data_IF_520398011107
#
_entry.id   IF_520398011107
#
_cell.length_a   1.000
_cell.length_b   1.000
_cell.length_c   1.000
_cell.angle_alpha   90.00
_cell.angle_beta   90.00
_cell.angle_gamma   90.00
#
_symmetry.space_group_name_H-M   'P 1'
#
loop_
_entity.id
_entity.type
_entity.pdbx_description
1 polymer ?
#
# COMPACT_ATOMS: atom_id res chain seq x y z
N UNK A 1 -9.99 22.16 12.58
CA UNK A 1 -10.52 22.25 14.04
C UNK A 1 -10.38 21.07 15.15
N UNK A 2 -9.43 20.29 14.68
CA UNK A 2 -9.20 19.47 16.09
C UNK A 2 -8.02 19.70 16.69
N UNK A 3 -8.02 20.67 17.58
CA UNK A 3 -6.93 20.71 18.96
C UNK A 3 -7.05 20.35 20.08
N UNK A 4 -6.20 19.05 19.46
CA UNK A 4 -6.72 18.20 20.43
C UNK A 4 -4.98 18.27 21.39
N UNK A 5 -4.78 19.47 22.46
CA UNK A 5 -3.55 20.00 23.08
C UNK A 5 -2.99 18.59 23.33
N UNK A 6 -1.47 18.40 23.49
CA UNK A 6 -0.97 17.31 24.02
C UNK A 6 -1.29 17.02 25.49
N UNK A 7 -1.78 18.14 25.93
CA UNK A 7 -1.89 18.33 27.28
C UNK A 7 -3.77 17.61 27.26
N UNK A 8 -4.55 17.68 26.24
CA UNK A 8 -5.72 16.79 26.97
C UNK A 8 -5.59 15.22 26.44
N UNK A 9 -4.40 15.18 25.51
CA UNK A 9 -4.19 13.68 25.10
C UNK A 9 -3.51 13.05 26.67
N UNK A 10 -2.77 14.06 27.10
CA UNK A 10 -2.44 13.15 28.57
C UNK A 10 -3.20 12.89 30.05
N UNK A 11 -4.08 13.65 29.99
CA UNK A 11 -5.14 13.47 30.69
C UNK A 11 -6.09 12.60 30.33
N UNK A 12 -6.37 12.29 29.32
CA UNK A 12 -7.13 11.22 28.74
C UNK A 12 -6.17 9.96 28.88
N UNK A 13 -4.88 10.23 28.39
CA UNK A 13 -3.79 8.93 29.13
C UNK A 13 -4.07 8.57 30.31
N UNK A 14 -4.24 9.33 31.13
CA UNK A 14 -4.21 9.14 32.66
C UNK A 14 -5.30 8.88 33.23
N UNK A 15 -6.73 9.23 32.34
CA UNK A 15 -7.93 8.28 33.23
C UNK A 15 -7.84 6.67 32.15
N UNK A 16 -7.58 6.77 31.36
CA UNK A 16 -7.41 5.46 30.70
C UNK A 16 -6.63 4.44 31.74
N UNK A 17 -5.02 5.12 32.39
CA UNK A 17 -4.91 4.18 32.95
C UNK A 17 -5.25 4.21 34.47
N UNK A 18 -6.80 4.95 34.96
CA UNK A 18 -7.24 4.93 36.16
C UNK A 18 -8.34 3.67 35.89
N UNK A 19 -8.79 3.78 34.54
CA UNK A 19 -10.00 2.96 34.38
C UNK A 19 -9.39 1.16 33.71
N UNK A 20 -8.81 1.21 33.14
CA UNK A 20 -8.01 -0.01 32.71
C UNK A 20 -7.05 -0.66 33.84
N UNK A 21 -6.37 0.63 34.24
CA UNK A 21 -5.01 -0.48 34.85
C UNK A 21 -4.09 -0.83 34.09
N UNK A 22 -3.19 -2.03 35.10
CA UNK A 22 -2.50 -2.65 34.13
C UNK A 22 -3.14 -3.47 33.25
N UNK A 23 -4.40 -3.45 32.74
CA UNK A 23 -4.68 -4.12 31.30
C UNK A 23 -4.86 -3.07 29.76
N UNK A 24 -4.17 -1.69 30.22
CA UNK A 24 -4.14 -0.53 29.03
C UNK A 24 -3.45 -1.58 28.22
N UNK A 25 -2.29 -2.34 27.98
CA UNK A 25 -1.22 -2.00 27.14
C UNK A 25 -1.85 -3.49 26.71
N UNK A 26 -2.54 -4.62 26.91
CA UNK A 26 -3.34 -5.34 26.42
C UNK A 26 -4.51 -5.09 25.63
N UNK A 27 -5.39 -3.67 25.71
CA UNK A 27 -5.86 -3.42 25.41
C UNK A 27 -5.52 -2.52 24.21
N UNK A 28 -4.56 -2.35 24.49
CA UNK A 28 -4.02 -1.48 22.97
C UNK A 28 -3.43 -2.12 22.18
N UNK A 29 -2.66 -3.50 22.58
CA UNK A 29 -2.32 -4.83 21.82
C UNK A 29 -3.73 -5.21 20.79
N UNK A 30 -4.79 -5.12 21.96
CA UNK A 30 -5.70 -5.74 20.87
C UNK A 30 -6.58 -4.69 19.88
N UNK A 31 -6.12 -3.32 20.36
CA UNK A 31 -7.26 -2.32 19.28
C UNK A 31 -5.99 -2.61 18.11
N UNK A 32 -4.93 -1.77 18.73
CA UNK A 32 -3.52 -1.94 17.53
C UNK A 32 -3.46 -3.19 16.21
N UNK A 33 -4.02 -4.24 16.90
CA UNK A 33 -3.85 -5.90 16.03
C UNK A 33 -5.47 -5.39 15.38
N UNK A 34 -6.42 -5.03 15.39
CA UNK A 34 -7.54 -4.59 15.03
C UNK A 34 -7.10 -4.10 13.95
N UNK A 35 -6.65 -2.88 14.25
CA UNK A 35 -6.74 -1.45 13.33
C UNK A 35 -5.64 -2.40 12.18
N UNK A 36 -4.45 -2.93 12.51
CA UNK A 36 -3.68 -3.55 11.44
C UNK A 36 -4.52 -4.54 10.71
N UNK A 37 -5.02 -5.27 11.15
CA UNK A 37 -6.39 -6.36 10.37
C UNK A 37 -7.22 -5.49 9.04
N UNK A 38 -8.03 -4.28 9.96
CA UNK A 38 -8.62 -3.46 9.39
C UNK A 38 -7.93 -3.21 7.84
N UNK A 39 -6.97 -2.50 8.11
CA UNK A 39 -5.90 -1.74 7.60
C UNK A 39 -5.53 -2.87 6.29
N UNK A 40 -4.91 -4.06 6.62
CA UNK A 40 -4.99 -4.56 5.46
C UNK A 40 -5.87 -5.58 4.77
N UNK A 41 -7.28 -5.72 5.72
CA UNK A 41 -8.60 -5.96 4.90
C UNK A 41 -8.71 -5.14 3.76
N UNK A 42 -9.06 -3.78 4.07
CA UNK A 42 -8.87 -2.50 2.96
C UNK A 42 -8.13 -2.43 2.02
N UNK A 43 -6.90 -2.62 2.64
CA UNK A 43 -5.79 -2.37 1.31
C UNK A 43 -6.28 -3.52 0.16
N UNK A 44 -6.04 -5.03 0.81
CA UNK A 44 -6.98 -5.85 0.29
C UNK A 44 -7.73 -5.76 -0.83
N UNK A 45 -9.13 -5.04 -0.22
CA UNK A 45 -9.88 -4.44 -1.12
C UNK A 45 -9.46 -3.43 -2.36
N UNK A 46 -9.25 -2.93 -1.61
CA UNK A 46 -8.90 -1.74 -2.42
C UNK A 46 -7.87 -2.33 -3.91
N UNK A 47 -7.25 -3.42 -3.73
CA UNK A 47 -6.54 -4.29 -5.20
C UNK A 47 -7.41 -4.81 -5.52
N UNK A 48 -8.20 -5.77 -5.24
CA UNK A 48 -9.55 -6.14 -5.51
C UNK A 48 -10.39 -4.97 -6.83
N UNK A 49 -11.02 -4.23 -5.74
CA UNK A 49 -11.88 -3.46 -6.40
C UNK A 49 -11.05 -2.71 -7.85
N UNK A 50 -9.78 -2.24 -7.72
CA UNK A 50 -9.08 -1.71 -8.49
C UNK A 50 -8.72 -2.66 -10.03
N UNK A 51 -8.77 -4.13 -9.66
CA UNK A 51 -8.54 -4.89 -10.83
C UNK A 51 -9.87 -5.53 -11.34
N UNK A 52 -11.02 -5.11 -10.73
CA UNK A 52 -12.13 -5.37 -11.17
C UNK A 52 -12.72 -4.10 -12.18
N UNK A 53 -12.33 -2.53 -11.59
CA UNK A 53 -12.60 -2.21 -12.53
C UNK A 53 -11.89 -1.97 -13.62
N UNK A 54 -10.45 -2.20 -13.63
CA UNK A 54 -10.11 -2.55 -14.96
C UNK A 54 -10.37 -3.45 -15.68
N UNK A 55 -10.52 -5.04 -15.27
CA UNK A 55 -11.26 -5.36 -16.17
C UNK A 55 -12.77 -5.40 -16.77
N UNK A 56 -13.68 -4.79 -15.80
CA UNK A 56 -15.18 -4.08 -16.55
C UNK A 56 -14.79 -2.67 -17.42
N UNK A 57 -13.81 -2.31 -17.09
CA UNK A 57 -13.53 -1.53 -17.90
C UNK A 57 -12.67 -1.49 -19.45
N UNK A 58 -12.07 -2.70 -19.53
CA UNK A 58 -11.52 -3.44 -20.55
C UNK A 58 -12.63 -4.24 -21.37
N UNK A 59 -13.79 -4.69 -20.41
CA UNK A 59 -14.73 -5.85 -20.97
C UNK A 59 -15.70 -4.60 -22.00
N UNK A 60 -15.91 -3.14 -21.37
CA UNK A 60 -16.81 -2.47 -21.56
C UNK A 60 -16.22 -1.16 -23.26
N UNK A 61 -14.88 -1.29 -23.37
CA UNK A 61 -14.29 -0.97 -24.28
C UNK A 61 -13.04 -1.71 -25.17
N UNK A 62 -13.86 -2.90 -25.87
CA UNK A 62 -13.47 -3.69 -26.39
C UNK A 62 -12.52 -2.96 -27.63
N UNK A 63 -12.26 -1.63 -28.23
CA UNK A 63 -11.72 -0.98 -29.08
C UNK A 63 -10.35 0.21 -28.29
N UNK A 64 -10.18 -0.17 -27.46
CA UNK A 64 -8.84 1.04 -26.50
C UNK A 64 -8.29 -0.17 -26.34
N UNK A 65 -7.97 -1.08 -26.55
CA UNK A 65 -6.97 -2.94 -25.85
C UNK A 65 -5.77 -2.71 -26.70
N UNK A 66 -5.95 -2.38 -28.79
CA UNK A 66 -5.15 -1.98 -29.49
C UNK A 66 -3.76 -0.83 -29.17
N UNK A 67 -3.99 0.21 -28.14
CA UNK A 67 -3.04 1.05 -27.75
C UNK A 67 -2.14 0.73 -26.75
N UNK A 68 -1.48 -0.30 -26.71
CA UNK A 68 -0.56 -0.64 -25.58
C UNK A 68 0.52 -0.07 -26.50
N UNK A 69 1.23 1.07 -26.60
CA UNK A 69 2.53 1.59 -26.02
C UNK A 69 3.32 1.26 -24.78
N UNK A 70 4.33 0.49 -25.09
CA UNK A 70 4.75 0.13 -23.68
C UNK A 70 5.29 1.30 -23.00
N UNK A 71 5.45 1.69 -21.81
CA UNK A 71 5.84 3.29 -21.06
C UNK A 71 7.34 2.20 -20.74
N UNK A 72 8.24 2.65 -21.46
CA UNK A 72 9.71 2.51 -21.48
C UNK A 72 10.04 3.56 -20.75
N UNK A 73 9.81 3.59 -18.97
CA UNK A 73 10.97 3.87 -18.44
C UNK A 73 10.43 2.82 -16.38
N UNK A 74 12.20 2.78 -16.43
CA UNK A 74 12.78 1.97 -15.23
C UNK A 74 12.95 0.53 -15.25
N UNK A 75 13.86 0.36 -16.46
CA UNK A 75 14.69 -0.76 -15.89
C UNK A 75 15.74 -1.08 -16.98
N UNK A 76 16.88 -0.26 -17.51
CA UNK A 76 18.09 -0.67 -18.05
C UNK A 76 18.41 -2.15 -18.39
N UNK A 77 18.30 -2.55 -18.87
CA UNK A 77 18.67 -4.30 -19.04
C UNK A 77 19.97 -4.59 -19.78
N UNK A 78 20.80 -4.45 -19.17
CA UNK A 78 22.12 -4.62 -19.53
C UNK A 78 22.54 -5.52 -20.85
N UNK A 79 22.65 -4.79 -21.72
CA UNK A 79 22.60 -5.74 -23.19
C UNK A 79 23.76 -6.09 -22.99
N UNK A 80 23.56 -7.91 -23.47
CA UNK A 80 24.91 -8.62 -23.58
C UNK A 80 25.72 -8.20 -24.31
N UNK A 81 26.55 -8.19 -24.10
CA UNK A 81 27.79 -7.02 -25.21
C UNK A 81 28.20 -8.39 -25.48
N UNK A 82 27.69 -8.60 -27.09
CA UNK A 82 28.23 -9.73 -27.75
C UNK A 82 29.87 -9.45 -28.18
N UNK A 83 30.33 -10.23 -28.33
CA UNK A 83 32.29 -10.14 -28.31
C UNK A 83 32.41 -9.61 -29.92
N UNK A 84 32.62 -8.41 -29.25
CA UNK A 84 33.38 -7.65 -31.02
C UNK A 84 34.32 -8.80 -31.55
N UNK A 85 33.89 -9.24 -32.74
CA UNK A 85 34.82 -9.76 -33.89
C UNK A 85 35.81 -8.92 -34.92
N UNK A 86 37.37 -9.21 -34.62
CA UNK A 86 38.06 -8.93 -35.50
C UNK A 86 38.90 -9.86 -36.38
N UNK A 87 38.48 -9.69 -37.52
CA UNK A 87 39.33 -10.31 -38.67
C UNK A 87 40.96 -10.28 -38.56
N UNK A 88 41.42 -11.65 -38.87
CA UNK A 88 43.02 -11.69 -39.03
C UNK A 88 43.15 -10.94 -40.27
N UNK A 89 44.65 -10.16 -40.30
CA UNK A 89 44.76 -9.44 -41.56
C UNK A 89 45.35 -10.46 -42.82
#
# INVERSE_FOLDING_TARGET
MFGLSPFEMMVIGVIAVVLFGGNLPDVARKAGGFYREFRSRLNEVQREFRAAEYEATKALNPYESSKVEPDEDDEEPSEPAAPKFTPPS
#
